data_IF_315254284005
#
_entry.id   IF_315254284005
#
_cell.length_a   1.000
_cell.length_b   1.000
_cell.length_c   1.000
_cell.angle_alpha   90.00
_cell.angle_beta   90.00
_cell.angle_gamma   90.00
#
_symmetry.space_group_name_H-M   'P 1'
#
loop_
_entity.id
_entity.type
_entity.pdbx_description
1 polymer ?
#
# COMPACT_ATOMS: atom_id res chain seq x y z
N UNK A 1 -20.92 -2.43 -5.05
CA UNK A 1 -20.05 -3.02 -4.31
C UNK A 1 -18.91 -1.56 -3.87
N UNK A 2 -18.36 -2.43 -2.61
CA UNK A 2 -17.87 -0.92 -2.28
C UNK A 2 -16.76 -1.14 -3.24
N UNK A 3 -16.39 -0.04 -3.77
CA UNK A 3 -14.51 -0.23 -4.52
C UNK A 3 -13.67 -0.21 -4.05
N UNK A 4 -13.09 -1.38 -4.14
CA UNK A 4 -11.39 -1.35 -3.26
C UNK A 4 -10.70 -0.34 -3.38
N UNK A 5 -10.16 0.55 -2.56
CA UNK A 5 -9.05 1.86 -2.64
C UNK A 5 -8.07 1.19 -2.31
N UNK A 6 -6.95 0.60 -3.55
CA UNK A 6 -6.29 0.02 -3.73
C UNK A 6 -4.82 0.28 -3.72
N UNK A 7 -5.09 2.47 -3.70
CA UNK A 7 -3.64 3.08 -3.52
C UNK A 7 -3.66 2.97 -1.72
N UNK A 8 -4.98 2.73 -0.88
CA UNK A 8 -4.04 2.52 0.66
C UNK A 8 -3.98 1.41 1.02
N UNK A 9 -4.09 0.46 0.09
CA UNK A 9 -3.47 -0.97 0.29
C UNK A 9 -2.10 -0.94 -0.16
N UNK A 10 -1.92 -0.27 -1.40
CA UNK A 10 -0.24 -0.25 -1.74
C UNK A 10 0.30 0.37 -1.03
N UNK A 11 0.47 1.70 -0.23
CA UNK A 11 1.11 2.45 0.98
C UNK A 11 1.21 1.47 2.04
N UNK A 12 0.03 0.55 2.70
CA UNK A 12 0.06 0.07 3.43
C UNK A 12 1.18 -1.30 3.42
N UNK A 13 1.31 -1.81 2.30
CA UNK A 13 1.62 -3.12 1.61
C UNK A 13 1.19 -4.33 2.20
N UNK A 14 -0.37 -4.20 2.16
CA UNK A 14 -0.99 -5.49 2.45
C UNK A 14 -0.99 -6.58 2.15
N UNK A 15 -1.00 -7.67 2.57
CA UNK A 15 -0.84 -8.65 2.19
C UNK A 15 -1.46 -9.00 1.22
N UNK A 16 -1.60 -10.33 -0.11
CA UNK A 16 -2.40 -10.50 -0.96
C UNK A 16 -2.14 -12.29 -0.52
N UNK A 17 -3.73 -13.06 -0.36
CA UNK A 17 -3.66 -14.24 0.09
C UNK A 17 -4.85 -15.01 -1.13
N UNK A 18 -4.06 -16.12 -1.63
CA UNK A 18 -4.78 -17.10 -2.50
C UNK A 18 -5.93 -17.66 -2.35
N UNK A 19 -7.01 -18.32 -3.06
CA UNK A 19 -8.08 -19.10 -2.92
C UNK A 19 -7.80 -20.52 -1.93
N UNK A 20 -6.86 -21.18 -2.19
CA UNK A 20 -6.24 -21.77 -1.24
C UNK A 20 -5.59 -21.09 0.46
N UNK A 21 -5.93 -20.01 0.78
CA UNK A 21 -5.86 -19.78 1.31
C UNK A 21 -3.79 -19.01 1.38
N UNK A 22 -3.12 -19.54 1.36
CA UNK A 22 -1.60 -19.21 1.03
C UNK A 22 -1.20 -17.72 1.00
N UNK A 23 -0.99 -16.94 1.54
CA UNK A 23 -0.26 -15.69 1.53
C UNK A 23 0.99 -16.03 0.25
N UNK A 24 0.58 -14.98 -0.68
CA UNK A 24 1.99 -14.86 -1.55
C UNK A 24 2.92 -13.83 -1.59
N UNK A 25 2.60 -12.50 -0.80
CA UNK A 25 3.57 -12.07 -0.91
C UNK A 25 2.64 -10.12 -0.53
N UNK A 26 3.22 -9.38 -0.79
CA UNK A 26 2.60 -7.34 -0.78
C UNK A 26 1.74 -7.14 -1.78
N UNK A 27 0.92 -6.49 -1.63
CA UNK A 27 0.57 -5.34 -2.74
C UNK A 27 1.15 -4.13 -3.36
N UNK A 28 2.19 -4.22 -3.99
CA UNK A 28 3.19 -2.93 -4.10
C UNK A 28 2.88 -1.79 -5.50
N UNK A 29 2.03 -2.08 -6.26
CA UNK A 29 1.48 -1.43 -7.14
C UNK A 29 -0.06 -1.82 -7.92
N UNK A 30 0.09 -1.15 -8.60
CA UNK A 30 -1.34 -1.25 -9.61
C UNK A 30 -0.85 -0.89 -11.28
N UNK A 31 -1.78 -1.59 -12.29
CA UNK A 31 -1.12 -1.83 -13.58
C UNK A 31 -2.31 -1.74 -14.60
N UNK A 32 -2.88 -0.97 -14.94
CA UNK A 32 -4.49 -1.04 -15.25
C UNK A 32 -4.72 -1.57 -15.39
N UNK A 33 -5.59 -2.74 -15.31
CA UNK A 33 -6.30 -3.62 -14.81
C UNK A 33 -5.63 -4.88 -14.06
N UNK A 34 -4.84 -5.10 -13.25
CA UNK A 34 -4.03 -5.42 -12.96
C UNK A 34 -3.66 -5.15 -11.78
N UNK A 35 -3.27 -5.84 -10.53
CA UNK A 35 -2.38 -5.55 -9.44
C UNK A 35 -1.29 -6.31 -9.75
N UNK A 36 -0.14 -5.60 -8.94
CA UNK A 36 1.22 -5.65 -8.50
C UNK A 36 1.49 -6.58 -7.58
N UNK A 37 1.91 -7.75 -7.29
CA UNK A 37 2.38 -8.73 -5.93
C UNK A 37 3.90 -8.68 -5.83
N UNK A 38 4.11 -8.68 -5.13
CA UNK A 38 6.07 -8.67 -4.08
C UNK A 38 5.85 -9.98 -3.88
N UNK A 39 6.76 -11.33 -4.69
CA UNK A 39 7.01 -12.17 -3.94
C UNK A 39 7.81 -12.25 -2.48
N UNK A 40 7.43 -12.70 -1.46
CA UNK A 40 8.32 -12.74 -0.17
C UNK A 40 9.59 -13.45 -0.61
N UNK A 41 10.42 -12.79 -0.13
CA UNK A 41 12.02 -13.61 -0.64
C UNK A 41 12.69 -13.51 -1.96
N UNK A 42 11.95 -13.42 -3.00
CA UNK A 42 12.91 -13.25 -4.03
C UNK A 42 12.79 -11.81 -5.10
N UNK A 43 13.92 -11.11 -5.04
CA UNK A 43 13.77 -9.57 -5.08
C UNK A 43 13.42 -9.47 -6.39
N UNK A 44 13.29 -10.59 -7.31
CA UNK A 44 13.16 -10.32 -8.96
C UNK A 44 11.79 -10.27 -9.66
N UNK A 45 11.01 -11.50 -8.95
CA UNK A 45 9.87 -11.47 -9.78
C UNK A 45 8.60 -11.39 -8.48
N UNK A 46 7.69 -10.46 -9.60
CA UNK A 46 6.45 -10.12 -9.34
C UNK A 46 5.28 -10.65 -10.34
N UNK A 47 4.25 -11.11 -9.25
CA UNK A 47 2.85 -11.63 -10.03
C UNK A 47 2.33 -10.15 -10.55
N UNK A 48 1.39 -10.24 -11.67
CA UNK A 48 0.44 -9.18 -12.20
C UNK A 48 -1.03 -9.97 -12.28
N UNK A 49 -1.32 -9.80 -11.17
CA UNK A 49 -2.68 -10.53 -11.19
C UNK A 49 -3.74 -9.63 -11.81
N UNK A 50 -5.08 -9.93 -12.42
CA UNK A 50 -5.92 -9.25 -12.64
C UNK A 50 -6.86 -8.58 -11.50
N UNK A 51 -7.14 -7.52 -11.94
CA UNK A 51 -8.21 -7.11 -10.85
C UNK A 51 -9.48 -7.76 -10.64
N UNK A 52 -10.26 -8.31 -11.97
CA UNK A 52 -10.90 -9.18 -12.07
C UNK A 52 -11.29 -11.02 -10.99
N UNK A 53 -10.09 -10.89 -10.74
CA UNK A 53 -9.61 -12.07 -9.57
C UNK A 53 -9.78 -11.51 -8.53
N UNK A 54 -10.09 -10.56 -8.38
CA UNK A 54 -9.89 -9.58 -6.47
C UNK A 54 -11.50 -10.55 -6.55
N UNK A 55 -11.20 -10.98 -4.79
CA UNK A 55 -13.00 -11.13 -4.63
C UNK A 55 -13.10 -10.11 -3.63
N UNK A 56 -12.69 -9.63 -2.32
CA UNK A 56 -12.36 -9.16 -1.52
C UNK A 56 -11.23 -8.13 -0.69
N UNK A 57 -11.63 -7.70 0.61
CA UNK A 57 -10.65 -7.35 1.29
C UNK A 57 -11.05 -7.61 2.98
N UNK A 58 -10.42 -8.27 3.55
CA UNK A 58 -10.68 -8.35 5.21
C UNK A 58 -10.61 -7.41 6.09
N UNK A 59 -9.73 -6.34 5.44
CA UNK A 59 -9.23 -4.89 6.31
C UNK A 59 -7.85 -5.52 6.68
N UNK A 60 -7.48 -6.53 6.70
CA UNK A 60 -5.58 -7.06 6.82
C UNK A 60 -5.24 -7.32 5.81
N UNK A 61 -5.71 -8.32 4.78
CA UNK A 61 -5.33 -9.28 3.43
C UNK A 61 -6.32 -9.23 2.37
N UNK A 62 -5.80 -8.48 0.81
CA UNK A 62 -6.34 -8.92 -0.33
C UNK A 62 -6.44 -10.82 -0.51
N UNK A 63 -8.13 -10.97 -0.53
CA UNK A 63 -8.45 -12.63 -0.83
C UNK A 63 -8.73 -12.07 -2.67
N UNK A 64 -7.84 -13.34 -3.31
CA UNK A 64 -7.80 -13.14 -5.07
C UNK A 64 -8.19 -14.84 -5.09
N UNK A 65 -8.89 -15.29 -6.42
CA UNK A 65 -9.36 -16.15 -6.57
C UNK A 65 -8.35 -16.47 -7.48
N UNK A 66 -6.97 -17.04 -7.33
CA UNK A 66 -5.99 -17.62 -7.74
C UNK A 66 -5.88 -18.74 -6.70
N UNK A 67 -5.42 -19.64 -7.28
CA UNK A 67 -4.75 -20.79 -6.68
C UNK A 67 -3.09 -21.07 -7.44
N UNK A 68 -2.16 -21.64 -6.30
CA UNK A 68 -0.78 -21.65 -6.06
C UNK A 68 -0.05 -22.01 -7.28
N UNK A 69 -1.12 -23.29 -7.44
CA UNK A 69 -0.51 -23.34 -9.14
C UNK A 69 -1.22 -22.85 -10.10
N UNK A 70 -1.68 -22.11 -10.41
CA UNK A 70 -1.85 -20.86 -11.22
C UNK A 70 -1.31 -19.57 -11.39
N UNK A 71 -0.43 -19.79 -10.07
CA UNK A 71 0.12 -18.17 -9.80
C UNK A 71 1.37 -17.94 -10.68
N UNK A 72 2.20 -19.14 -11.01
CA UNK A 72 3.18 -19.18 -11.83
C UNK A 72 2.49 -18.51 -13.52
N UNK A 73 1.84 -18.78 -13.96
CA UNK A 73 1.00 -17.84 -15.26
C UNK A 73 1.30 -16.29 -14.80
N UNK A 74 1.17 -16.06 -13.91
CA UNK A 74 1.27 -14.26 -13.72
C UNK A 74 2.68 -13.87 -12.88
N UNK A 75 3.61 -14.90 -12.98
CA UNK A 75 5.06 -14.71 -12.58
C UNK A 75 5.57 -13.62 -14.00
N UNK A 76 6.02 -12.75 -13.59
CA UNK A 76 7.30 -11.97 -14.52
C UNK A 76 7.99 -11.34 -13.72
N UNK A 77 9.14 -11.25 -13.95
CA UNK A 77 10.58 -11.01 -14.15
C UNK A 77 10.34 -9.13 -13.62
N UNK A 78 10.63 -8.54 -12.85
CA UNK A 78 11.18 -6.91 -12.90
C UNK A 78 12.25 -6.87 -13.35
N UNK A 79 11.61 -6.41 -15.07
CA UNK A 79 12.46 -5.75 -15.95
C UNK A 79 13.21 -4.42 -14.88
N UNK A 80 14.51 -4.44 -15.31
CA UNK A 80 14.82 -3.53 -14.09
C UNK A 80 15.59 -2.16 -15.03
N UNK A 81 14.65 -1.20 -15.21
CA UNK A 81 14.52 -0.23 -15.11
C UNK A 81 13.94 0.49 -13.50
N UNK A 82 15.12 0.92 -13.07
CA UNK A 82 14.75 1.27 -11.85
C UNK A 82 14.33 2.58 -11.90
N UNK A 83 13.32 2.99 -11.36
CA UNK A 83 12.32 3.85 -10.27
C UNK A 83 11.72 3.66 -9.85
N UNK A 84 12.23 3.48 -8.44
CA UNK A 84 11.50 3.06 -7.68
C UNK A 84 10.25 4.33 -7.23
N UNK A 85 9.25 3.80 -7.92
CA UNK A 85 8.09 5.11 -7.49
C UNK A 85 7.89 4.96 -6.02
N UNK A 86 8.42 4.34 -5.28
CA UNK A 86 7.89 4.45 -3.77
C UNK A 86 8.56 5.39 -3.16
N UNK A 87 10.00 5.91 -3.50
CA UNK A 87 10.91 6.70 -3.32
C UNK A 87 10.28 8.21 -3.49
N UNK A 88 9.63 8.55 -4.88
CA UNK A 88 9.13 9.90 -5.10
C UNK A 88 7.78 10.02 -3.80
N UNK A 89 6.80 8.87 -3.33
CA UNK A 89 5.74 9.28 -2.77
C UNK A 89 6.29 9.55 -1.26
N UNK A 90 7.36 9.09 -0.78
CA UNK A 90 7.83 9.32 0.58
C UNK A 90 8.16 10.61 0.66
N UNK A 91 9.19 11.60 -0.70
CA UNK A 91 9.77 12.79 -0.17
C UNK A 91 8.36 14.05 -0.33
N UNK A 92 7.08 13.46 -0.93
CA UNK A 92 6.26 14.34 -0.81
C UNK A 92 5.47 14.38 0.47
N UNK A 93 5.21 13.50 1.25
CA UNK A 93 4.56 12.98 2.53
C UNK A 93 5.28 14.00 3.47
N UNK A 94 6.76 14.13 3.73
CA UNK A 94 7.68 14.37 4.04
C UNK A 94 6.99 16.69 4.59
N UNK A 95 6.23 17.06 3.62
CA UNK A 95 5.85 18.43 3.46
C UNK A 95 4.71 18.38 4.10
N UNK A 96 3.68 17.85 4.16
CA UNK A 96 2.47 17.88 4.89
C UNK A 96 2.70 18.32 6.31
N UNK A 97 3.41 17.42 7.31
CA UNK A 97 3.43 17.64 8.81
C UNK A 97 3.46 18.96 9.11
N UNK A 98 4.41 19.96 8.23
CA UNK A 98 4.42 21.75 8.74
C UNK A 98 3.64 22.30 8.56
N UNK A 99 2.26 21.83 7.63
CA UNK A 99 0.90 23.01 8.49
C UNK A 99 0.24 22.54 9.41
N UNK A 100 0.60 21.94 10.85
CA UNK A 100 -0.24 22.05 12.20
C UNK A 100 0.49 22.75 13.30
N UNK A 101 0.96 24.06 12.52
CA UNK A 101 1.31 25.19 13.45
C UNK A 101 0.87 26.11 12.89
N UNK A 102 0.53 27.12 14.15
CA UNK A 102 -0.59 28.06 13.67
C UNK A 102 -2.25 28.13 14.11
N UNK A 103 -2.57 27.81 15.02
CA UNK A 103 -3.80 28.58 15.58
C UNK A 103 -4.07 28.10 16.75
N UNK A 104 -3.12 28.74 17.77
CA UNK A 104 -4.10 29.32 19.17
C UNK A 104 -2.95 30.49 20.07
N UNK A 105 -2.71 31.75 19.25
CA UNK A 105 -2.85 32.93 19.98
C UNK A 105 -4.02 32.95 21.13
N UNK A 106 -3.90 33.60 21.99
CA UNK A 106 -4.52 34.09 22.71
C UNK A 106 -5.12 33.40 24.01
N UNK A 107 -4.80 33.03 25.27
CA UNK A 107 -5.36 33.04 26.60
C UNK A 107 -4.29 33.45 27.77
N UNK A 108 -4.43 34.85 28.14
CA UNK A 108 -4.16 35.12 29.32
C UNK A 108 -2.70 35.17 29.75
N UNK A 109 -1.76 36.52 29.79
CA UNK A 109 -1.34 37.42 31.20
C UNK A 109 -2.16 37.59 32.06
N UNK A 110 -1.98 37.07 33.24
CA UNK A 110 -2.16 37.65 34.67
C UNK A 110 -2.19 37.03 36.02
N UNK A 111 -1.51 37.45 36.63
CA UNK A 111 -1.75 36.57 38.71
C UNK A 111 -0.09 35.83 38.84
N UNK A 112 0.77 35.99 39.20
CA UNK A 112 0.72 36.36 40.33
C UNK A 112 2.53 36.96 40.91
N UNK A 113 2.45 38.49 41.10
CA UNK A 113 3.29 39.04 41.96
C UNK A 113 2.44 40.32 42.89
N UNK A 114 2.00 40.69 43.94
CA UNK A 114 2.11 41.29 44.61
C UNK A 114 1.88 40.85 46.21
N UNK A 115 2.92 41.82 47.13
CA UNK A 115 3.01 41.82 48.86
C UNK A 115 3.63 40.61 49.39
#
# INVERSE_FOLDING_TARGET
MSEIDYSELIISKKGVVLSDRQVVGNLIGERGDSIIVEKDGASDSIYLIPKSNVQSYDGQQLIVNVSSSSLEGFEQKREGDGESVLDDISDKMGDIKDKVVETTKDVADKAREKV
#
